data_IF_147614272242
#
_entry.id   IF_147614272242
#
_cell.length_a   1.000
_cell.length_b   1.000
_cell.length_c   1.000
_cell.angle_alpha   90.00
_cell.angle_beta   90.00
_cell.angle_gamma   90.00
#
_symmetry.space_group_name_H-M   'P 1'
#
loop_
_entity.id
_entity.type
_entity.pdbx_description
1 polymer ?
#
# COMPACT_ATOMS: atom_id res chain seq x y z
N UNK A 1 7.03 6.30 19.23
CA UNK A 1 8.01 5.16 18.40
C UNK A 1 7.69 5.45 17.13
N UNK A 2 8.69 5.51 16.19
CA UNK A 2 8.75 5.28 15.28
C UNK A 2 8.12 4.29 14.31
N UNK A 3 7.07 4.17 13.90
CA UNK A 3 6.88 3.24 13.12
C UNK A 3 7.72 1.96 12.07
N UNK A 4 8.00 0.87 12.26
CA UNK A 4 8.89 -0.24 11.91
C UNK A 4 8.26 -0.29 10.39
N UNK A 5 9.19 -0.80 9.45
CA UNK A 5 8.99 -1.33 8.39
C UNK A 5 8.12 -2.58 8.24
N UNK A 6 8.04 -3.51 9.21
CA UNK A 6 7.24 -4.49 9.87
C UNK A 6 5.70 -4.03 9.47
N UNK A 7 5.62 -2.92 10.71
CA UNK A 7 4.74 -2.56 11.01
C UNK A 7 3.85 -1.88 9.91
N UNK A 8 4.24 -1.47 9.11
CA UNK A 8 3.86 -0.58 8.04
C UNK A 8 3.88 -1.72 7.01
N UNK A 9 4.00 -2.69 6.51
CA UNK A 9 3.62 -3.85 6.24
C UNK A 9 2.51 -4.87 6.02
N UNK A 10 2.60 -4.66 8.25
CA UNK A 10 1.31 -5.39 8.72
C UNK A 10 0.35 -4.29 8.07
N UNK A 11 0.10 -3.10 8.20
CA UNK A 11 -1.41 -2.12 7.94
C UNK A 11 -1.74 -2.59 6.64
N UNK A 12 -0.33 -2.94 5.35
CA UNK A 12 -0.85 -2.88 3.93
C UNK A 12 -1.99 -4.14 4.01
N UNK A 13 -0.99 -5.19 4.72
CA UNK A 13 -1.34 -6.67 4.50
C UNK A 13 -3.35 -6.48 4.57
N UNK A 14 -3.28 -5.94 6.32
CA UNK A 14 -4.63 -5.68 6.98
C UNK A 14 -5.34 -5.09 5.94
N UNK A 15 -5.40 -3.74 5.43
CA UNK A 15 -5.83 -3.16 3.97
C UNK A 15 -6.18 -4.31 2.74
N UNK A 16 -5.22 -5.27 2.54
CA UNK A 16 -5.70 -6.11 1.33
C UNK A 16 -6.70 -7.01 2.06
N UNK A 17 -6.57 -7.78 2.99
CA UNK A 17 -7.44 -8.91 3.86
C UNK A 17 -8.81 -8.19 4.07
N UNK A 18 -8.77 -6.33 3.99
CA UNK A 18 -9.83 -6.41 4.74
C UNK A 18 -10.84 -6.07 3.07
N UNK A 19 -9.95 -5.39 2.65
CA UNK A 19 -10.65 -4.74 1.07
C UNK A 19 -11.24 -6.26 -0.09
N UNK A 20 -10.47 -7.64 0.63
CA UNK A 20 -10.71 -8.80 0.06
C UNK A 20 -12.17 -9.08 0.63
N UNK A 21 -12.34 -9.05 1.98
CA UNK A 21 -14.12 -9.31 2.88
C UNK A 21 -14.82 -8.31 2.51
N UNK A 22 -14.14 -6.87 1.95
CA UNK A 22 -15.28 -5.20 1.47
C UNK A 22 -14.54 -4.58 0.65
N UNK A 23 -14.97 -5.39 -0.14
CA UNK A 23 -14.28 -4.68 -1.05
C UNK A 23 -14.51 -3.55 -1.70
N UNK A 24 -16.17 -2.84 -1.10
CA UNK A 24 -16.46 -1.38 -1.65
C UNK A 24 -15.82 -0.21 -0.47
N UNK A 25 -14.84 -0.98 0.53
CA UNK A 25 -14.63 -0.09 1.41
C UNK A 25 -13.22 0.32 0.98
N UNK A 26 -13.05 1.56 -0.10
CA UNK A 26 -12.05 2.26 -0.53
C UNK A 26 -11.39 3.18 0.72
N UNK A 27 -12.40 3.39 1.66
CA UNK A 27 -11.71 4.87 2.57
C UNK A 27 -10.59 3.61 3.66
N UNK A 28 -11.12 2.26 3.79
CA UNK A 28 -10.09 1.88 5.39
C UNK A 28 -8.94 1.86 4.13
N UNK A 29 -9.12 1.01 2.60
CA UNK A 29 -7.90 0.97 2.52
C UNK A 29 -6.70 2.09 2.33
N UNK A 30 -7.79 3.23 2.06
CA UNK A 30 -6.93 4.26 1.67
C UNK A 30 -6.15 4.65 3.00
N UNK A 31 -6.83 4.69 4.33
CA UNK A 31 -6.55 4.86 4.99
C UNK A 31 -4.90 4.04 6.02
N UNK A 32 -5.16 2.63 5.68
CA UNK A 32 -4.38 2.04 5.64
C UNK A 32 -3.08 2.51 4.97
N UNK A 33 -3.09 2.84 3.74
CA UNK A 33 -2.02 3.42 2.68
C UNK A 33 -1.38 4.80 3.64
N UNK A 34 -2.62 5.65 3.86
CA UNK A 34 -1.96 6.60 5.04
C UNK A 34 -0.53 6.81 5.57
N UNK A 35 -1.39 5.53 6.55
CA UNK A 35 -0.94 5.31 7.86
C UNK A 35 0.40 5.01 7.53
N UNK A 36 0.48 3.55 6.82
CA UNK A 36 1.80 2.96 6.34
C UNK A 36 2.70 3.89 5.70
N UNK A 37 2.37 4.75 5.22
CA UNK A 37 3.01 6.27 4.61
C UNK A 37 3.60 7.16 5.66
N UNK A 38 3.42 7.20 7.18
CA UNK A 38 3.20 8.22 7.75
C UNK A 38 4.78 8.14 8.11
N UNK A 39 5.19 9.66 7.88
CA UNK A 39 7.03 9.36 8.23
C UNK A 39 8.13 9.51 7.24
N UNK A 40 7.33 8.99 6.46
CA UNK A 40 8.58 8.37 5.23
C UNK A 40 8.88 9.34 3.80
N UNK A 41 8.33 10.64 4.32
CA UNK A 41 8.42 12.02 3.14
C UNK A 41 7.48 11.47 2.22
N UNK A 42 7.06 11.23 1.74
CA UNK A 42 6.01 10.34 0.58
C UNK A 42 4.43 10.87 0.34
N UNK A 43 4.11 11.39 -0.61
CA UNK A 43 3.10 11.96 -0.84
C UNK A 43 1.89 10.52 -0.98
N UNK A 44 0.84 10.04 0.07
CA UNK A 44 0.40 9.37 0.47
C UNK A 44 -1.22 9.18 -0.79
N UNK A 45 -1.20 10.26 -0.86
CA UNK A 45 -2.38 10.47 -2.02
C UNK A 45 -2.15 9.58 -3.40
N UNK A 46 -0.26 10.09 -3.81
CA UNK A 46 -0.09 9.74 -5.11
C UNK A 46 0.20 7.86 -4.73
N UNK A 47 0.77 7.65 -3.97
CA UNK A 47 0.19 6.32 -3.31
C UNK A 47 -0.50 5.28 -3.52
N UNK A 48 -2.15 5.93 -3.23
CA UNK A 48 -3.14 5.27 -2.81
C UNK A 48 -3.15 5.02 -4.59
N UNK A 49 -3.03 6.47 -5.65
CA UNK A 49 -3.29 6.14 -7.51
C UNK A 49 -2.75 4.74 -8.08
N UNK A 50 -1.43 4.62 -7.16
CA UNK A 50 -0.48 3.35 -7.78
C UNK A 50 -1.14 2.49 -6.83
N UNK A 51 -1.28 2.29 -5.76
CA UNK A 51 -1.51 1.11 -5.22
C UNK A 51 -3.27 0.71 -5.16
N UNK A 52 -4.45 1.31 -5.32
CA UNK A 52 -5.75 0.53 -5.15
C UNK A 52 -6.70 1.59 -5.92
N UNK A 53 -7.70 0.85 -6.72
CA UNK A 53 -8.62 1.23 -7.52
C UNK A 53 -8.99 2.91 -6.87
N UNK A 54 -9.55 4.22 -8.06
CA UNK A 54 -10.14 5.30 -8.02
C UNK A 54 -11.88 5.10 -7.38
N UNK A 55 -12.02 3.96 -7.50
CA UNK A 55 -13.56 3.90 -7.42
C UNK A 55 -13.66 2.46 -7.19
N UNK A 56 -14.88 2.47 -6.22
CA UNK A 56 -15.18 0.94 -5.72
C UNK A 56 -15.55 0.22 -6.56
N UNK A 57 -15.63 -1.36 -6.81
CA UNK A 57 -14.99 -2.01 -5.87
C UNK A 57 -12.77 -2.03 -6.04
N UNK A 58 -12.37 -2.49 -4.85
CA UNK A 58 -11.59 -2.82 -4.95
C UNK A 58 -11.35 -4.63 -5.70
N UNK A 59 -10.28 -4.14 -6.48
CA UNK A 59 -10.43 -5.62 -7.37
C UNK A 59 -9.13 -6.81 -6.38
N UNK A 60 -9.35 -7.48 -6.75
CA UNK A 60 -8.21 -8.81 -6.51
C UNK A 60 -6.64 -8.03 -6.68
N UNK A 61 -6.40 -7.28 -7.90
CA UNK A 61 -5.12 -6.97 -8.13
C UNK A 61 -4.31 -5.90 -7.21
N UNK A 62 -6.10 -4.81 -6.73
CA UNK A 62 -5.43 -4.04 -5.85
C UNK A 62 -4.85 -4.49 -4.57
N UNK A 63 -6.01 -5.62 -4.10
CA UNK A 63 -5.64 -6.48 -2.74
C UNK A 63 -4.01 -6.87 -2.52
N UNK A 64 -3.66 -7.60 -4.07
CA UNK A 64 -2.39 -8.10 -4.19
C UNK A 64 -1.17 -7.14 -4.17
N UNK A 65 -1.63 -5.85 -5.25
CA UNK A 65 -0.33 -5.18 -4.81
C UNK A 65 -0.16 -4.33 -3.65
N UNK A 66 -1.07 -4.16 -2.79
CA UNK A 66 -0.98 -3.84 -1.22
C UNK A 66 -0.02 -4.94 -0.79
N UNK A 67 -0.31 -6.08 -0.71
CA UNK A 67 1.09 -7.14 -0.50
C UNK A 67 2.08 -6.92 -0.93
N UNK A 68 2.26 -7.20 -2.11
CA UNK A 68 3.52 -6.50 -2.93
C UNK A 68 4.40 -5.94 -2.13
N UNK A 69 3.61 -4.64 -2.04
CA UNK A 69 4.47 -3.39 -1.31
C UNK A 69 4.72 -4.01 -0.19
N UNK A 70 3.90 -4.63 0.36
CA UNK A 70 4.12 -5.01 2.00
C UNK A 70 5.61 -5.75 2.07
N UNK A 71 5.38 -6.63 0.97
CA UNK A 71 6.59 -7.70 0.74
C UNK A 71 8.01 -6.99 0.58
N UNK A 72 8.01 -6.21 -0.39
CA UNK A 72 9.09 -5.09 -0.32
C UNK A 72 9.30 -4.33 0.46
N UNK A 73 9.32 -3.82 1.19
CA UNK A 73 9.12 -2.88 2.74
C UNK A 73 9.79 -3.91 3.52
N UNK A 74 9.23 -5.16 3.78
CA UNK A 74 10.21 -5.59 4.53
C UNK A 74 11.37 -6.38 4.20
N UNK A 75 11.56 -6.24 3.19
CA UNK A 75 13.18 -6.31 2.23
C UNK A 75 14.06 -5.40 2.28
N UNK A 76 13.23 -4.04 2.03
CA UNK A 76 13.93 -2.95 2.12
C UNK A 76 13.37 -2.19 3.60
N UNK A 77 13.90 -2.50 4.53
CA UNK A 77 13.40 -1.46 5.92
C UNK A 77 13.81 -0.26 5.79
N UNK A 78 14.98 0.30 5.17
CA UNK A 78 15.48 1.44 5.13
C UNK A 78 14.99 2.32 4.21
N UNK A 79 14.14 1.55 3.42
CA UNK A 79 13.22 2.57 2.04
C UNK A 79 12.35 3.65 2.35
N UNK A 80 12.74 4.96 2.24
CA UNK A 80 11.85 5.81 2.09
C UNK A 80 11.93 6.52 1.46
N UNK A 81 10.92 7.82 1.46
CA UNK A 81 10.71 9.26 0.16
C UNK A 81 10.90 8.26 -1.25
N UNK A 82 11.98 9.05 -1.87
CA UNK A 82 11.32 8.63 -3.40
C UNK A 82 11.71 7.20 -3.89
N UNK A 83 12.46 6.33 -3.11
CA UNK A 83 12.66 4.33 -3.15
C UNK A 83 11.19 3.89 -2.43
N UNK A 84 10.77 4.18 -2.01
CA UNK A 84 9.64 3.16 -1.48
C UNK A 84 8.51 4.20 -2.13
N UNK A 85 8.32 5.10 -3.27
CA UNK A 85 7.54 5.29 -4.20
C UNK A 85 7.73 4.50 -5.21
N UNK A 86 9.53 4.09 -5.37
CA UNK A 86 9.58 3.27 -6.94
C UNK A 86 9.11 1.93 -6.61
N UNK A 87 9.05 1.59 -5.65
CA UNK A 87 8.53 0.01 -5.08
C UNK A 87 7.21 0.17 -5.06
N UNK A 88 6.50 1.04 -4.95
CA UNK A 88 4.69 1.11 -5.59
C UNK A 88 4.59 1.58 -6.58
N UNK A 89 5.74 2.01 -7.60
CA UNK A 89 5.33 2.17 -9.14
C UNK A 89 5.74 1.03 -10.14
N UNK A 90 6.74 -0.15 -8.81
CA UNK A 90 7.52 -1.17 -9.37
C UNK A 90 6.18 -2.17 -9.51
N UNK A 91 5.12 -2.08 -8.05
CA UNK A 91 4.01 -3.17 -7.89
C UNK A 91 3.06 -2.54 -8.60
N UNK A 92 2.67 -1.70 -9.66
CA UNK A 92 1.63 -1.26 -10.09
C UNK A 92 2.25 -1.98 -11.95
N UNK A 93 3.47 -1.79 -12.30
CA UNK A 93 4.09 -2.32 -13.60
C UNK A 93 4.00 -3.53 -13.52
N UNK A 94 3.69 -4.34 -12.25
CA UNK A 94 3.98 -6.23 -12.82
C UNK A 94 2.79 -6.64 -12.30
N UNK A 95 1.77 -5.89 -12.04
CA UNK A 95 0.17 -5.73 -11.94
C UNK A 95 -0.98 -5.49 -12.85
N UNK A 96 -1.57 -6.27 -13.14
CA UNK A 96 -2.54 -5.72 -14.02
C UNK A 96 -3.50 -4.46 -14.02
N UNK A 97 -3.68 -3.52 -14.60
CA UNK A 97 -5.01 -2.58 -14.23
C UNK A 97 -7.13 -2.75 -14.22
#
# INVERSE_FOLDING_TARGET
MAITASDRAKLLRQAAAHGRRHPGDLFEARMAIHDSLEGTGIDSNRVCELLVSVRPPLTEWDCNRLEMVANLMEHEPTAQGDRLYRLCEMAKLVSPG
#
